data_IF_919095303542
#
_entry.id   IF_919095303542
#
_cell.length_a   1.000
_cell.length_b   1.000
_cell.length_c   1.000
_cell.angle_alpha   90.00
_cell.angle_beta   90.00
_cell.angle_gamma   90.00
#
_symmetry.space_group_name_H-M   'P 1'
#
loop_
_entity.id
_entity.type
_entity.pdbx_description
1 polymer ?
#
# COMPACT_ATOMS: atom_id res chain seq x y z
N UNK A 1 52.06 -17.52 20.55
CA UNK A 1 51.26 -18.04 18.83
C UNK A 1 49.97 -16.94 19.13
N UNK A 2 49.81 -15.91 18.77
CA UNK A 2 48.77 -14.74 18.94
C UNK A 2 47.34 -15.26 18.26
N UNK A 3 46.44 -15.81 18.42
CA UNK A 3 45.73 -15.87 18.47
C UNK A 3 44.62 -14.96 17.66
N UNK A 4 44.31 -14.91 16.42
CA UNK A 4 43.32 -13.40 16.01
C UNK A 4 42.24 -14.03 16.21
N UNK A 5 41.13 -13.40 17.24
CA UNK A 5 39.79 -13.32 17.50
C UNK A 5 39.35 -12.83 16.38
N UNK A 6 38.92 -13.55 15.59
CA UNK A 6 37.97 -12.83 13.92
C UNK A 6 36.82 -12.56 15.08
N UNK A 7 36.78 -11.08 14.98
CA UNK A 7 35.31 -10.67 15.48
C UNK A 7 33.88 -10.50 13.97
N UNK A 8 33.57 -11.51 14.43
CA UNK A 8 31.87 -11.78 13.27
C UNK A 8 31.23 -10.47 13.81
N UNK A 9 31.12 -9.16 12.22
CA UNK A 9 30.44 -8.66 12.35
C UNK A 9 28.30 -9.31 12.46
N UNK A 10 27.64 -8.82 13.03
CA UNK A 10 26.60 -9.04 12.87
C UNK A 10 25.77 -8.54 11.79
N UNK A 11 25.17 -9.50 10.90
CA UNK A 11 24.53 -9.32 9.33
C UNK A 11 23.56 -8.32 9.73
N UNK A 12 23.57 -7.67 9.07
CA UNK A 12 21.78 -6.57 8.74
C UNK A 12 20.77 -7.49 8.48
N UNK A 13 19.79 -7.38 9.31
CA UNK A 13 18.47 -7.97 8.67
C UNK A 13 18.09 -7.67 7.25
N UNK A 14 17.21 -8.73 7.33
CA UNK A 14 16.56 -8.95 6.12
C UNK A 14 14.90 -8.16 6.15
N UNK A 15 15.28 -7.09 5.44
CA UNK A 15 13.71 -6.49 5.05
C UNK A 15 12.94 -6.75 4.03
N UNK A 16 11.67 -7.19 3.93
CA UNK A 16 10.50 -7.13 3.35
C UNK A 16 9.40 -6.13 3.25
N UNK A 17 8.77 -5.72 2.15
CA UNK A 17 7.81 -4.57 2.29
C UNK A 17 6.75 -5.40 2.43
N UNK A 18 5.69 -5.03 3.14
CA UNK A 18 4.27 -5.01 2.58
C UNK A 18 3.56 -5.10 1.56
N UNK A 19 2.79 -6.26 1.07
CA UNK A 19 2.36 -6.43 -0.54
C UNK A 19 0.79 -5.73 -0.66
N UNK A 20 0.91 -4.93 -1.46
CA UNK A 20 -0.59 -4.47 -1.67
C UNK A 20 -0.83 -4.69 -3.07
N UNK A 21 -2.11 -6.01 -3.18
CA UNK A 21 -3.10 -6.08 -4.38
C UNK A 21 -4.12 -5.73 -3.77
N UNK A 22 -4.72 -4.39 -4.57
CA UNK A 22 -6.03 -4.05 -4.68
C UNK A 22 -7.08 -5.22 -5.67
N UNK A 23 -6.83 -6.06 -6.08
CA UNK A 23 -8.21 -6.62 -6.46
C UNK A 23 -7.68 -8.23 -5.37
N UNK A 24 -7.31 -8.17 -4.55
CA UNK A 24 -7.49 -9.24 -3.08
C UNK A 24 -8.50 -8.27 -2.49
N UNK A 25 -8.98 -7.57 -2.59
CA UNK A 25 -10.01 -6.81 -2.02
C UNK A 25 -11.33 -6.58 -2.70
N UNK A 26 -12.28 -6.07 -1.54
CA UNK A 26 -13.49 -5.20 -1.95
C UNK A 26 -12.80 -4.14 -2.93
N UNK A 27 -13.13 -4.01 -4.14
CA UNK A 27 -12.91 -2.45 -4.98
C UNK A 27 -13.39 -0.89 -3.97
N UNK A 28 -12.68 0.08 -4.00
CA UNK A 28 -13.69 0.94 -3.61
C UNK A 28 -14.43 1.62 -4.42
N UNK A 29 -15.94 2.10 -3.83
CA UNK A 29 -16.67 2.52 -4.25
C UNK A 29 -16.72 3.70 -5.71
N UNK A 30 -17.11 3.65 -6.63
CA UNK A 30 -16.96 4.84 -7.70
C UNK A 30 -18.27 6.02 -7.21
N UNK A 31 -17.41 7.00 -6.88
CA UNK A 31 -18.04 8.16 -6.22
C UNK A 31 -19.52 8.77 -7.25
N UNK A 32 -20.39 8.43 -6.86
CA UNK A 32 -21.87 8.70 -8.03
C UNK A 32 -21.70 10.51 -8.70
N UNK A 33 -20.93 11.40 -7.78
CA UNK A 33 -20.64 12.39 -8.28
C UNK A 33 -19.40 12.06 -9.33
N UNK A 34 -18.59 11.79 -9.59
CA UNK A 34 -17.22 11.57 -10.45
C UNK A 34 -17.94 10.83 -12.23
N UNK A 35 -18.63 9.62 -11.29
CA UNK A 35 -19.71 8.95 -12.38
C UNK A 35 -20.13 10.10 -13.34
N UNK A 36 -20.97 11.22 -12.35
CA UNK A 36 -21.80 12.07 -13.51
C UNK A 36 -20.78 12.96 -14.28
N UNK A 37 -19.67 13.21 -13.56
CA UNK A 37 -19.15 13.95 -14.24
C UNK A 37 -18.11 13.64 -15.01
N UNK A 38 -18.11 11.88 -15.42
CA UNK A 38 -17.09 11.49 -16.32
C UNK A 38 -15.59 11.48 -15.72
N UNK A 39 -15.45 12.01 -14.51
CA UNK A 39 -14.05 11.81 -13.95
C UNK A 39 -13.63 10.66 -13.73
N UNK A 40 -12.50 10.18 -14.66
CA UNK A 40 -11.36 9.23 -14.82
C UNK A 40 -10.07 9.44 -13.94
N UNK A 41 -9.18 8.35 -13.83
CA UNK A 41 -8.03 8.65 -13.51
C UNK A 41 -7.12 7.97 -12.53
N UNK A 42 -5.51 7.90 -12.76
CA UNK A 42 -4.74 6.88 -11.64
C UNK A 42 -4.16 8.05 -10.32
N UNK A 43 -4.29 6.95 -8.93
CA UNK A 43 -4.51 7.79 -7.69
C UNK A 43 -3.14 6.90 -7.44
N UNK A 44 -1.80 7.55 -7.20
CA UNK A 44 -0.75 6.69 -6.37
C UNK A 44 -0.65 7.21 -4.73
N UNK A 45 -0.54 5.85 -4.42
CA UNK A 45 -0.92 5.79 -2.86
C UNK A 45 0.28 5.12 -1.90
N UNK A 46 0.86 5.52 -1.01
CA UNK A 46 1.29 4.65 0.24
C UNK A 46 0.36 4.26 1.36
N UNK A 47 0.60 3.16 1.51
CA UNK A 47 -0.17 2.62 2.56
C UNK A 47 0.72 1.90 3.58
N UNK A 48 0.39 2.39 4.72
CA UNK A 48 1.10 1.81 6.07
C UNK A 48 0.15 0.22 6.88
N UNK A 49 1.04 -0.82 6.23
CA UNK A 49 0.41 -2.13 6.37
C UNK A 49 0.74 -2.25 8.18
N UNK A 50 -0.15 -3.04 9.22
CA UNK A 50 0.30 -3.24 10.05
C UNK A 50 0.85 -4.97 10.27
N UNK A 51 1.38 -5.42 10.88
CA UNK A 51 1.91 -6.93 11.49
C UNK A 51 1.15 -7.32 11.34
N UNK A 52 -0.63 -7.56 11.20
CA UNK A 52 -1.88 -7.84 11.04
C UNK A 52 -2.09 -8.09 9.91
N UNK A 53 -1.07 -7.37 8.59
CA UNK A 53 -1.89 -7.05 7.41
C UNK A 53 -2.99 -6.02 7.31
N UNK A 54 -3.38 -5.24 8.58
CA UNK A 54 -4.34 -4.12 8.34
C UNK A 54 -4.33 -2.85 7.66
N UNK A 55 -4.52 -2.41 7.46
CA UNK A 55 -4.08 -0.61 7.18
C UNK A 55 -4.50 0.19 8.05
N UNK A 56 -3.38 1.00 8.49
CA UNK A 56 -2.89 1.72 9.41
C UNK A 56 -3.17 3.24 9.04
N UNK A 57 -2.41 3.62 7.90
CA UNK A 57 -2.36 4.83 7.53
C UNK A 57 -2.26 4.55 5.81
N UNK A 58 -3.14 5.78 5.12
CA UNK A 58 -2.92 5.89 3.66
C UNK A 58 -2.68 7.50 3.49
N UNK A 59 -1.70 7.87 2.32
CA UNK A 59 -1.14 8.91 1.72
C UNK A 59 -1.37 9.13 0.01
N UNK A 60 -1.81 9.68 -0.05
CA UNK A 60 -1.56 10.35 -1.85
C UNK A 60 -0.41 10.62 -2.39
N UNK A 61 0.44 9.98 -3.09
CA UNK A 61 1.50 10.37 -3.58
C UNK A 61 1.48 11.42 -4.74
N UNK A 62 0.64 10.67 -5.67
CA UNK A 62 0.12 11.66 -6.69
C UNK A 62 -1.43 11.66 -6.83
N UNK A 63 -1.87 12.72 -6.93
CA UNK A 63 -3.78 12.94 -6.98
C UNK A 63 -3.70 12.25 -8.51
N UNK A 64 -5.05 11.33 -8.76
CA UNK A 64 -6.03 11.28 -10.09
C UNK A 64 -6.29 12.53 -10.82
N UNK A 65 -6.27 13.85 -10.31
CA UNK A 65 -6.72 14.79 -10.94
C UNK A 65 -7.89 14.98 -10.10
N UNK A 66 -8.89 14.54 -9.47
CA UNK A 66 -9.97 14.30 -8.69
C UNK A 66 -9.74 14.19 -7.28
N UNK A 67 -10.10 15.24 -6.30
CA UNK A 67 -10.31 14.98 -5.23
C UNK A 67 -11.09 14.16 -4.27
N UNK A 68 -11.66 14.23 -4.81
CA UNK A 68 -13.10 12.91 -4.54
C UNK A 68 -12.75 11.65 -5.06
N UNK A 69 -12.23 11.25 -6.10
CA UNK A 69 -11.54 9.88 -6.64
C UNK A 69 -10.53 9.68 -5.42
N UNK A 70 -9.22 10.67 -5.02
CA UNK A 70 -8.39 10.31 -4.37
C UNK A 70 -8.83 9.93 -3.14
N UNK A 71 -9.25 10.39 -2.28
CA UNK A 71 -10.70 10.38 -0.99
C UNK A 71 -11.18 9.15 -1.13
N UNK A 72 -12.07 8.31 -2.10
CA UNK A 72 -12.39 7.19 -2.07
C UNK A 72 -11.42 6.23 -2.52
N UNK A 73 -10.46 6.10 -2.82
CA UNK A 73 -9.19 5.31 -2.87
C UNK A 73 -8.64 5.09 -1.71
N UNK A 74 -8.53 6.26 -1.07
CA UNK A 74 -8.18 6.25 0.33
C UNK A 74 -8.97 5.44 1.30
N UNK A 75 -10.17 5.58 1.41
CA UNK A 75 -11.44 5.34 2.13
C UNK A 75 -11.89 3.76 1.83
N UNK A 76 -11.55 3.22 0.61
CA UNK A 76 -12.04 1.69 0.01
C UNK A 76 -10.59 1.27 0.94
N UNK A 77 -9.89 1.46 0.52
CA UNK A 77 -8.53 0.56 0.16
C UNK A 77 -8.20 0.48 1.92
N UNK A 78 -8.28 1.53 2.62
CA UNK A 78 -8.43 1.44 4.15
C UNK A 78 -8.89 0.09 4.80
N UNK A 79 -10.18 -0.13 4.05
CA UNK A 79 -11.04 -1.01 4.72
C UNK A 79 -9.89 -2.82 4.40
N UNK A 80 -9.39 -2.62 3.70
CA UNK A 80 -8.45 -3.89 3.18
C UNK A 80 -6.99 -4.62 4.05
N UNK A 81 -7.70 -6.14 4.02
CA UNK A 81 -6.05 -6.93 4.87
C UNK A 81 -5.13 -6.93 3.71
N UNK A 82 -4.03 -6.46 4.00
CA UNK A 82 -3.06 -6.79 2.74
C UNK A 82 -1.48 -8.10 3.23
N UNK A 83 -1.23 -8.17 2.78
CA UNK A 83 0.33 -8.62 3.21
C UNK A 83 1.39 -8.02 4.09
N UNK A 84 1.03 -7.68 5.31
CA UNK A 84 2.41 -7.41 5.64
C UNK A 84 3.69 -7.43 5.42
N UNK A 85 4.43 -6.22 5.26
CA UNK A 85 6.13 -6.85 5.60
C UNK A 85 6.57 -7.73 6.47
N UNK A 86 8.07 -7.71 7.06
CA UNK A 86 8.79 -8.46 7.60
C UNK A 86 10.43 -8.15 7.95
N UNK A 87 10.79 -8.52 9.18
CA UNK A 87 11.63 -8.25 9.54
C UNK A 87 12.71 -9.48 9.77
N UNK A 88 13.60 -10.13 8.94
CA UNK A 88 14.31 -11.74 9.37
C UNK A 88 13.02 -13.14 9.51
N UNK A 89 11.75 -12.67 8.32
CA UNK A 89 10.72 -13.23 8.41
C UNK A 89 9.77 -12.89 9.45
N UNK A 90 10.25 -11.83 10.27
CA UNK A 90 8.87 -11.75 11.60
C UNK A 90 7.86 -10.67 10.56
N UNK A 91 6.88 -11.27 10.99
CA UNK A 91 6.27 -9.79 10.64
C UNK A 91 5.85 -8.29 11.09
N UNK A 92 6.04 -7.17 10.47
CA UNK A 92 6.26 -5.73 11.05
C UNK A 92 5.47 -4.85 9.91
N UNK A 93 5.26 -3.53 10.59
CA UNK A 93 4.57 -2.87 9.89
C UNK A 93 5.60 -2.25 8.72
N UNK A 94 4.77 -1.89 7.72
CA UNK A 94 5.69 -1.34 6.85
C UNK A 94 4.97 -0.84 5.54
N UNK A 95 5.65 0.48 4.83
CA UNK A 95 4.99 1.17 3.76
C UNK A 95 4.96 0.08 2.31
N UNK A 96 4.09 0.40 1.79
CA UNK A 96 3.71 -0.26 0.33
C UNK A 96 3.05 0.41 -0.49
N UNK A 97 4.01 0.86 -1.69
CA UNK A 97 3.15 1.71 -2.86
C UNK A 97 1.94 0.97 -3.68
N UNK A 98 1.36 1.47 -4.47
CA UNK A 98 -0.04 1.06 -5.05
C UNK A 98 -0.27 2.10 -6.07
N UNK A 99 -1.01 2.21 -7.43
CA UNK A 99 -2.01 3.06 -8.27
C UNK A 99 -2.84 2.11 -8.13
N UNK A 100 -4.17 3.13 -8.20
CA UNK A 100 -5.28 2.76 -8.36
C UNK A 100 -5.96 3.29 -9.66
N UNK A 101 -6.57 2.86 -10.44
CA UNK A 101 -6.80 3.12 -11.38
C UNK A 101 -8.51 3.09 -11.55
N UNK A 102 -9.13 4.38 -11.44
CA UNK A 102 -10.47 4.91 -12.12
C UNK A 102 -10.70 4.80 -13.54
N UNK A 103 -11.67 3.96 -13.66
CA UNK A 103 -12.01 4.15 -15.43
C UNK A 103 -13.68 3.31 -15.02
N UNK A 104 -14.20 4.33 -15.92
CA UNK A 104 -15.81 4.30 -16.09
C UNK A 104 -15.59 3.44 -17.87
N UNK A 105 -15.97 2.02 -17.22
CA UNK A 105 -16.07 0.86 -18.40
C UNK A 105 -17.95 1.44 -18.94
N UNK A 106 -17.41 2.48 -19.89
CA UNK A 106 -18.86 2.85 -20.52
C UNK A 106 -18.84 2.00 -21.94
N UNK A 107 -19.88 1.33 -21.91
CA UNK A 107 -20.51 0.71 -23.03
C UNK A 107 -20.87 1.27 -24.78
#
# INVERSE_FOLDING_TARGET
MTGKTDVIAPRAPIRIAAQVDAHACAKPDYPSSSIRNGEEGIVHLAMLIGADGRVLEGKVEKSSGSRVLDKAAIQGLSLCQFKPGSVDGIPEKSWAKLQYVWTLDQP
#
